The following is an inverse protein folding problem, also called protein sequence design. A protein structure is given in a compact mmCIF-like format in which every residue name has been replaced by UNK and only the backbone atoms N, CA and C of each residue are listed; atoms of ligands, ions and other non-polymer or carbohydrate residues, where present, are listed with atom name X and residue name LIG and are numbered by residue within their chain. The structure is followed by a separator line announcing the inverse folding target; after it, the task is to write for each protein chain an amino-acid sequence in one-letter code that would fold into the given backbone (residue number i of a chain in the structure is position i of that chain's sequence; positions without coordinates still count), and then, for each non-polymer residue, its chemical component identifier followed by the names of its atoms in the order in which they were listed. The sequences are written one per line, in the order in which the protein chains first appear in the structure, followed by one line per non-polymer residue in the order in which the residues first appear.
data_IF_742784365858
#
_entry.id   IF_742784365858
#
_cell.length_a   1.000
_cell.length_b   1.000
_cell.length_c   1.000
_cell.angle_alpha   90.00
_cell.angle_beta   90.00
_cell.angle_gamma   90.00
#
_symmetry.space_group_name_H-M   'P 1'
#
loop_
_entity.id
_entity.type
_entity.pdbx_description
1 polymer ?
#
# COMPACT_ATOMS: atom_id res chain seq x y z
N UNK A 1 -40.72 -40.93 0.77
CA UNK A 1 -39.64 -40.34 1.97
C UNK A 1 -38.78 -39.60 1.45
N UNK A 2 -39.12 -38.18 1.77
CA UNK A 2 -38.66 -36.75 1.30
C UNK A 2 -37.83 -36.28 2.08
N UNK A 3 -36.54 -36.58 2.64
CA UNK A 3 -35.79 -35.94 3.84
C UNK A 3 -35.46 -34.49 3.01
N UNK A 4 -36.38 -33.64 3.82
CA UNK A 4 -36.05 -32.15 3.62
C UNK A 4 -34.66 -31.90 4.15
N UNK A 5 -33.46 -31.37 3.68
CA UNK A 5 -32.50 -30.76 4.31
C UNK A 5 -32.71 -29.47 4.73
N UNK A 6 -32.41 -29.75 6.45
CA UNK A 6 -33.06 -28.56 6.84
C UNK A 6 -31.40 -27.23 6.80
N UNK A 7 -32.21 -25.87 6.84
CA UNK A 7 -31.55 -24.77 6.90
C UNK A 7 -29.95 -25.18 7.20
N UNK A 8 -29.00 -25.13 6.38
CA UNK A 8 -27.20 -25.20 6.97
C UNK A 8 -27.19 -23.88 7.62
N UNK A 9 -26.94 -24.12 8.86
CA UNK A 9 -26.13 -22.83 9.53
C UNK A 9 -24.75 -22.67 9.31
N UNK A 10 -24.45 -21.73 8.19
CA UNK A 10 -23.15 -21.75 7.89
C UNK A 10 -22.28 -21.11 8.68
N UNK A 11 -20.91 -21.41 8.37
CA UNK A 11 -19.70 -21.23 10.07
C UNK A 11 -19.62 -19.73 10.12
N UNK A 12 -19.78 -19.28 11.41
CA UNK A 12 -19.91 -17.57 11.44
C UNK A 12 -19.05 -16.92 11.43
N UNK A 13 -19.38 -15.41 10.25
CA UNK A 13 -18.14 -14.66 10.18
C UNK A 13 -17.23 -14.19 11.92
N UNK A 14 -17.36 -14.82 12.58
CA UNK A 14 -16.35 -14.31 13.78
C UNK A 14 -14.98 -13.37 13.58
N UNK A 15 -14.25 -14.33 12.05
CA UNK A 15 -12.98 -13.40 12.02
C UNK A 15 -13.42 -12.07 11.09
N UNK A 16 -14.29 -11.75 11.02
CA UNK A 16 -14.65 -10.46 10.33
C UNK A 16 -15.20 -9.67 11.07
N UNK A 17 -14.76 -8.99 12.48
CA UNK A 17 -15.53 -8.86 12.92
C UNK A 17 -14.70 -6.62 12.29
N UNK A 18 -15.86 -5.97 13.10
CA UNK A 18 -15.23 -4.54 12.75
C UNK A 18 -13.79 -3.83 13.50
N UNK A 19 -13.74 -4.59 14.47
CA UNK A 19 -12.49 -5.02 15.09
C UNK A 19 -11.04 -4.88 14.33
N UNK A 20 -11.39 -6.29 13.35
CA UNK A 20 -10.61 -7.18 12.73
C UNK A 20 -10.14 -6.00 11.42
N UNK A 21 -11.06 -5.58 11.00
CA UNK A 21 -11.55 -4.20 9.59
C UNK A 21 -10.44 -3.92 10.13
N UNK A 22 -10.77 -2.70 11.46
CA UNK A 22 -9.54 -1.09 11.58
C UNK A 22 -8.44 -1.86 12.15
N UNK A 23 -8.64 -3.01 12.76
CA UNK A 23 -6.52 -3.70 13.03
C UNK A 23 -6.02 -3.31 11.85
N UNK A 24 -6.53 -3.90 10.96
CA UNK A 24 -6.17 -4.56 9.64
C UNK A 24 -6.03 -3.29 9.17
N UNK A 25 -6.59 -2.06 8.34
CA UNK A 25 -6.76 -1.38 7.80
C UNK A 25 -5.57 -0.31 8.94
N UNK A 26 -5.53 -0.16 9.82
CA UNK A 26 -4.32 0.76 10.99
C UNK A 26 -2.81 0.11 10.38
N UNK A 27 -2.75 -1.67 10.77
CA UNK A 27 -1.55 -2.00 10.28
C UNK A 27 -0.79 -1.39 8.83
N UNK A 28 -2.16 -1.58 7.69
CA UNK A 28 -1.08 -1.11 6.11
C UNK A 28 -1.23 0.23 6.25
N UNK A 29 -1.86 0.92 6.95
CA UNK A 29 -1.62 2.70 7.04
C UNK A 29 -0.22 3.20 7.75
N UNK A 30 0.19 2.56 8.38
CA UNK A 30 1.62 2.39 9.41
C UNK A 30 2.45 1.54 8.30
N UNK A 31 2.37 0.80 7.91
CA UNK A 31 3.45 0.22 7.07
C UNK A 31 2.57 -0.28 5.70
N UNK A 32 3.05 0.16 4.86
CA UNK A 32 2.71 0.03 3.08
C UNK A 32 2.86 -1.51 2.85
N UNK A 33 4.40 -1.73 3.46
CA UNK A 33 5.08 -2.59 2.69
C UNK A 33 5.26 -4.27 3.94
N UNK A 34 4.03 -3.96 4.24
CA UNK A 34 3.22 -5.33 5.14
C UNK A 34 2.97 -5.97 4.24
N UNK A 35 3.51 -7.78 4.60
CA UNK A 35 3.25 -8.73 3.79
C UNK A 35 1.94 -9.00 4.63
N UNK A 36 0.75 -9.89 3.38
CA UNK A 36 0.02 -10.35 4.24
C UNK A 36 -0.19 -11.62 5.09
N UNK A 37 0.97 -12.61 5.04
CA UNK A 37 1.48 -13.02 6.43
C UNK A 37 1.38 -12.81 7.68
N UNK A 38 2.57 -11.41 7.81
CA UNK A 38 2.80 -10.41 8.44
C UNK A 38 1.17 -10.54 9.83
N UNK A 39 0.32 -9.74 8.74
CA UNK A 39 -0.99 -9.75 9.46
C UNK A 39 -1.66 -10.65 9.66
N UNK A 40 -1.57 -11.27 9.15
CA UNK A 40 -2.53 -13.11 9.45
C UNK A 40 -1.86 -13.68 10.55
N UNK A 41 -0.60 -13.64 10.78
CA UNK A 41 0.11 -14.37 12.32
C UNK A 41 -0.07 -13.19 13.46
N UNK A 42 -0.28 -11.98 12.57
CA UNK A 42 -0.66 -10.69 14.43
C UNK A 42 -2.09 -10.99 14.98
N UNK A 43 -2.54 -11.28 13.98
CA UNK A 43 -3.93 -11.06 13.95
C UNK A 43 -4.77 -12.68 14.15
N UNK A 44 -3.81 -13.51 14.06
CA UNK A 44 -4.02 -14.84 14.26
C UNK A 44 -5.30 -15.40 13.30
N UNK A 45 -5.45 -14.60 12.43
CA UNK A 45 -6.53 -14.90 10.99
C UNK A 45 -6.04 -15.82 9.88
N UNK A 46 -6.48 -16.54 8.92
CA UNK A 46 -6.21 -16.75 7.74
C UNK A 46 -5.81 -15.90 6.72
N UNK A 47 -4.55 -16.22 6.01
CA UNK A 47 -4.10 -14.99 4.94
C UNK A 47 -5.37 -15.34 3.93
N UNK A 48 -6.24 -15.78 3.71
CA UNK A 48 -7.44 -15.88 2.66
C UNK A 48 -7.88 -14.54 3.67
N UNK A 49 -8.02 -15.29 4.71
CA UNK A 49 -9.71 -13.76 5.51
C UNK A 49 -9.00 -12.64 5.53
N UNK A 50 -7.76 -12.23 5.85
CA UNK A 50 -6.73 -11.11 5.67
C UNK A 50 -7.15 -10.72 4.06
N UNK A 51 -6.98 -11.52 2.92
CA UNK A 51 -6.94 -10.86 1.83
C UNK A 51 -8.39 -10.94 1.27
N UNK A 52 -9.08 -11.11 1.59
CA UNK A 52 -10.67 -11.28 1.86
C UNK A 52 -11.29 -9.36 2.23
N UNK A 53 -10.67 -9.53 3.52
CA UNK A 53 -10.98 -8.14 4.08
C UNK A 53 -10.45 -6.96 3.39
N UNK A 54 -9.28 -7.08 2.90
CA UNK A 54 -8.88 -6.17 2.22
C UNK A 54 -8.85 -5.75 0.70
N UNK A 55 -9.47 -6.82 0.33
CA UNK A 55 -10.34 -6.41 -1.05
C UNK A 55 -11.84 -5.99 -1.03
N UNK A 56 -12.69 -6.52 -0.42
CA UNK A 56 -13.86 -6.44 0.10
C UNK A 56 -14.64 -5.41 0.63
N UNK A 57 -13.91 -4.91 1.74
CA UNK A 57 -14.32 -4.70 2.98
C UNK A 57 -13.60 -3.16 2.98
N UNK A 58 -11.97 -3.38 2.55
CA UNK A 58 -11.32 -1.93 2.71
C UNK A 58 -11.18 -1.18 0.97
N UNK A 59 -11.72 -2.35 0.20
CA UNK A 59 -11.54 -1.94 -1.07
C UNK A 59 -10.23 -1.84 -1.68
N UNK A 60 -9.17 -1.96 -1.04
CA UNK A 60 -7.88 -1.90 -0.95
C UNK A 60 -7.54 -2.75 -1.85
N UNK A 61 -6.34 -1.98 -3.15
CA UNK A 61 -5.55 -2.83 -4.22
C UNK A 61 -3.72 -2.74 -3.75
N UNK A 62 -2.97 -3.99 -3.89
CA UNK A 62 -1.69 -3.68 -3.65
C UNK A 62 -1.31 -3.60 -5.01
N UNK A 63 -0.65 -1.93 -5.13
CA UNK A 63 0.14 -1.41 -5.90
C UNK A 63 1.71 -1.74 -5.88
N UNK A 64 2.30 -2.51 -7.44
CA UNK A 64 3.41 -2.72 -7.45
C UNK A 64 4.19 -1.87 -6.97
N UNK A 65 5.03 -1.52 -5.52
CA UNK A 65 5.90 -0.02 -5.67
C UNK A 65 6.65 0.16 -7.03
N UNK A 66 7.10 1.24 -7.78
CA UNK A 66 7.65 1.67 -8.60
C UNK A 66 9.34 1.57 -8.12
N UNK A 67 10.15 0.61 -8.86
CA UNK A 67 11.68 1.02 -8.32
C UNK A 67 12.39 2.01 -8.47
N UNK A 68 12.74 2.38 -7.49
CA UNK A 68 13.53 3.48 -7.32
C UNK A 68 15.03 3.04 -7.19
N UNK A 69 15.62 3.25 -8.16
CA UNK A 69 17.25 3.16 -8.14
C UNK A 69 17.87 3.84 -7.28
N UNK A 70 18.16 3.07 -6.11
CA UNK A 70 18.83 3.49 -4.62
C UNK A 70 18.18 4.01 -3.81
N UNK A 71 18.32 3.69 -2.39
CA UNK A 71 18.07 4.69 -1.15
C UNK A 71 19.00 5.95 -1.23
N UNK A 72 18.81 7.02 -1.64
CA UNK A 72 19.45 7.97 -1.35
C UNK A 72 20.01 8.52 -0.29
N UNK A 73 21.25 8.69 0.13
CA UNK A 73 21.36 9.61 1.67
C UNK A 73 20.78 11.14 1.76
N UNK A 74 21.06 11.38 2.86
CA UNK A 74 20.60 12.84 3.24
C UNK A 74 21.07 13.89 2.30
N UNK A 75 22.56 14.08 1.92
CA UNK A 75 23.25 14.89 1.64
C UNK A 75 22.92 14.50 -0.02
N UNK A 76 22.89 12.99 -0.63
CA UNK A 76 22.17 13.50 -1.86
C UNK A 76 20.67 13.70 -2.23
N UNK A 77 19.99 14.09 -1.39
CA UNK A 77 18.34 14.42 -1.31
C UNK A 77 19.06 15.95 -1.42
N UNK A 78 19.85 16.38 -1.04
CA UNK A 78 20.42 18.14 -0.82
C UNK A 78 20.30 18.40 -1.99
N UNK A 79 21.76 17.37 -2.31
CA UNK A 79 22.68 17.93 -3.94
C UNK A 79 21.27 17.87 -5.18
N UNK A 80 20.16 16.64 -4.94
CA UNK A 80 19.24 16.81 -5.73
C UNK A 80 17.66 17.80 -6.00
N UNK A 81 18.08 18.53 -4.37
CA UNK A 81 16.89 19.37 -4.25
C UNK A 81 17.86 21.06 -5.27
N UNK A 82 18.91 20.86 -4.69
CA UNK A 82 20.08 22.45 -4.99
C UNK A 82 20.58 22.39 -6.35
N UNK A 83 20.62 21.33 -7.51
CA UNK A 83 20.40 21.12 -8.46
C UNK A 83 19.14 20.87 -9.27
N UNK A 84 17.92 21.19 -8.98
CA UNK A 84 16.35 21.05 -9.34
C UNK A 84 16.70 22.50 -9.77
N UNK A 85 16.80 23.31 -8.05
CA UNK A 85 16.25 24.59 -8.02
C UNK A 85 17.24 25.27 -9.40
N UNK A 86 18.34 25.03 -9.05
CA UNK A 86 19.02 25.54 -9.88
C UNK A 86 18.97 25.73 -11.64
N UNK A 87 18.59 24.37 -11.79
CA UNK A 87 18.09 23.88 -13.61
C UNK A 87 16.84 24.82 -13.57
N UNK A 88 15.66 24.91 -12.57
CA UNK A 88 14.62 25.83 -12.92
C UNK A 88 14.91 27.28 -12.40
N UNK A 89 15.61 27.68 -12.37
CA UNK A 89 15.97 28.95 -11.97
C UNK A 89 16.58 29.75 -13.34
N UNK A 90 17.57 28.99 -14.10
CA UNK A 90 17.99 28.89 -15.49
C UNK A 90 17.08 29.25 -16.19
N UNK A 91 16.19 27.69 -16.16
CA UNK A 91 14.70 27.50 -17.32
C UNK A 91 14.18 28.77 -17.20
N UNK A 92 13.96 29.74 -16.17
CA UNK A 92 13.45 30.90 -16.01
C UNK A 92 13.48 31.84 -16.45
N UNK A 93 15.03 32.42 -16.18
CA UNK A 93 15.54 33.19 -16.75
C UNK A 93 16.09 33.28 -18.15
N UNK A 94 16.70 31.71 -18.96
CA UNK A 94 16.96 31.50 -20.25
C UNK A 94 16.66 30.67 -20.75
N UNK A 95 15.20 30.54 -21.34
CA UNK A 95 14.80 29.45 -21.56
C UNK A 95 15.32 28.74 -23.11
N UNK A 96 15.53 29.72 -24.19
CA UNK A 96 16.05 28.90 -25.28
C UNK A 96 17.37 28.56 -25.33
N UNK A 97 18.23 29.16 -24.42
CA UNK A 97 19.85 28.50 -23.91
C UNK A 97 19.61 27.68 -23.10
N UNK A 98 19.07 27.81 -22.08
CA UNK A 98 18.85 26.24 -21.50
C UNK A 98 18.54 24.81 -22.09
N UNK A 99 17.45 25.03 -22.87
CA UNK A 99 17.25 23.79 -23.72
C UNK A 99 18.03 23.51 -24.85
N UNK A 100 19.29 24.23 -25.20
CA UNK A 100 20.04 24.26 -25.99
C UNK A 100 20.92 22.92 -25.26
N UNK A 101 21.17 22.64 -24.36
CA UNK A 101 22.08 21.91 -23.49
C UNK A 101 21.58 20.83 -22.59
N UNK A 102 20.12 20.60 -23.00
CA UNK A 102 19.42 19.47 -22.49
C UNK A 102 18.87 18.42 -23.25
#
# INVERSE_FOLDING_TARGET
MSTEDGERSGHPKEVVTDENIKNIHQMILNDRKLKLNDIAETLKISTERVHHIIHEYLSMRNLCAKWVPCELTFDQKQRRVDDSEQCVKMFKCNKPEFLQHM
#
